data_IF_357403751699
#
_entry.id   IF_357403751699
#
_cell.length_a   1.000
_cell.length_b   1.000
_cell.length_c   1.000
_cell.angle_alpha   90.00
_cell.angle_beta   90.00
_cell.angle_gamma   90.00
#
_symmetry.space_group_name_H-M   'P 1'
#
loop_
_entity.id
_entity.type
_entity.pdbx_description
1 polymer ?
#
# COMPACT_ATOMS: atom_id res chain seq x y z
N UNK A 1 -0.79 -3.90 -8.01
CA UNK A 1 -0.50 -3.74 -6.81
C UNK A 1 -1.43 -4.47 -5.76
N UNK A 2 -0.31 -4.69 -4.85
CA UNK A 2 -0.93 -5.90 -3.08
C UNK A 2 -1.26 -5.11 -2.14
N UNK A 3 -1.23 -4.25 -2.30
CA UNK A 3 -1.45 -2.81 -1.18
C UNK A 3 -2.85 -2.30 -0.86
N UNK A 4 -3.60 -2.47 0.17
CA UNK A 4 -5.00 -2.02 -0.40
C UNK A 4 -5.24 -0.69 -0.24
N UNK A 5 -6.37 -0.36 -1.74
CA UNK A 5 -6.43 0.89 -2.16
C UNK A 5 -7.12 1.87 -1.30
N UNK A 6 -6.35 2.08 0.20
CA UNK A 6 -6.94 3.02 1.30
C UNK A 6 -6.37 4.50 0.99
N UNK A 7 -4.93 4.30 -0.03
CA UNK A 7 -4.58 5.85 0.19
C UNK A 7 -5.28 6.11 -0.98
N UNK A 8 -4.98 5.72 -1.94
CA UNK A 8 -6.35 5.99 -3.31
C UNK A 8 -7.32 7.01 -2.97
N UNK A 9 -8.47 6.54 -2.25
CA UNK A 9 -9.36 7.26 -1.48
C UNK A 9 -8.96 8.42 -0.78
N UNK A 10 -7.85 8.94 -0.34
CA UNK A 10 -7.48 9.78 0.35
C UNK A 10 -6.88 11.00 -0.42
N UNK A 11 -5.99 10.07 -1.64
CA UNK A 11 -5.64 11.04 -3.08
C UNK A 11 -6.50 11.57 -3.40
N UNK A 12 -7.76 10.67 -3.78
CA UNK A 12 -8.67 11.52 -4.67
C UNK A 12 -9.40 12.84 -4.29
N UNK A 13 -9.50 12.20 -2.74
CA UNK A 13 -10.45 13.73 -1.80
C UNK A 13 -9.70 14.56 -1.52
N UNK A 14 -8.27 14.47 -1.38
CA UNK A 14 -7.35 15.51 -1.14
C UNK A 14 -6.97 16.08 -2.30
N UNK A 15 -6.90 15.47 -3.83
CA UNK A 15 -6.39 16.06 -4.86
C UNK A 15 -5.31 15.94 -5.16
N UNK A 16 -4.44 14.80 -4.73
CA UNK A 16 -3.12 14.60 -4.41
C UNK A 16 -2.85 13.54 -5.83
N UNK A 17 -1.80 13.70 -6.55
CA UNK A 17 -1.20 12.72 -7.22
C UNK A 17 -0.81 10.96 -6.38
N UNK A 18 -1.59 9.83 -7.14
CA UNK A 18 -1.16 8.94 -7.02
C UNK A 18 -0.47 7.98 -7.65
N UNK A 19 0.91 6.83 -7.22
CA UNK A 19 1.24 6.28 -8.29
C UNK A 19 0.67 4.79 -8.17
N UNK A 20 0.34 3.50 -8.69
CA UNK A 20 0.70 2.13 -8.19
C UNK A 20 2.13 2.13 -8.82
N UNK A 21 2.60 1.29 -8.35
CA UNK A 21 3.71 0.56 -8.47
C UNK A 21 3.91 -1.14 -8.42
N UNK A 22 4.78 -1.53 -9.44
CA UNK A 22 4.79 -2.72 -8.82
C UNK A 22 5.91 -3.06 -7.48
N UNK A 23 6.02 -4.65 -6.39
CA UNK A 23 6.81 -4.35 -5.48
C UNK A 23 8.11 -4.37 -5.31
N UNK A 24 8.58 -3.49 -4.39
CA UNK A 24 9.45 -3.39 -4.30
C UNK A 24 10.24 -1.91 -4.74
N UNK A 25 10.89 -1.39 -3.31
CA UNK A 25 10.90 0.18 -2.65
C UNK A 25 11.98 0.87 -4.55
N UNK A 26 12.24 0.30 -4.92
CA UNK A 26 13.32 0.92 -5.97
C UNK A 26 12.37 1.84 -6.88
N UNK A 27 11.43 1.33 -6.98
CA UNK A 27 9.82 2.01 -8.01
C UNK A 27 9.79 3.44 -7.41
N UNK A 28 9.64 3.24 -6.19
CA UNK A 28 9.32 5.03 -5.26
C UNK A 28 10.51 5.70 -5.75
N UNK A 29 11.85 5.02 -5.71
CA UNK A 29 13.26 6.26 -5.69
C UNK A 29 13.06 6.94 -7.01
N UNK A 30 12.48 5.97 -8.23
CA UNK A 30 12.64 6.71 -9.23
C UNK A 30 11.71 8.34 -9.28
N UNK A 31 10.36 7.95 -8.33
CA UNK A 31 9.46 8.73 -8.54
C UNK A 31 9.99 10.05 -7.59
N UNK A 32 10.74 9.40 -6.58
CA UNK A 32 11.13 10.43 -5.53
C UNK A 32 12.26 11.54 -6.19
N UNK A 33 13.18 11.02 -7.06
CA UNK A 33 13.95 11.73 -7.76
C UNK A 33 13.60 12.52 -8.62
N UNK A 34 12.48 12.51 -9.50
CA UNK A 34 11.62 13.22 -10.13
C UNK A 34 10.72 14.83 -9.65
N UNK A 35 10.96 14.22 -7.71
CA UNK A 35 9.95 15.29 -6.84
C UNK A 35 8.28 14.69 -7.36
N UNK A 36 8.15 13.69 -7.25
CA UNK A 36 6.25 13.68 -7.90
C UNK A 36 5.98 13.14 -6.57
N UNK A 37 7.25 12.31 -6.05
CA UNK A 37 6.38 11.60 -4.76
C UNK A 37 7.51 11.88 -3.24
N UNK A 38 6.06 12.21 -2.20
CA UNK A 38 6.45 12.55 -1.03
C UNK A 38 6.47 11.53 0.19
N UNK A 39 5.07 10.67 0.02
CA UNK A 39 5.39 9.53 1.05
C UNK A 39 4.45 8.22 0.25
N UNK A 40 5.50 7.39 0.56
CA UNK A 40 4.39 5.88 0.00
C UNK A 40 5.08 4.85 0.93
N UNK A 41 4.59 3.87 0.11
CA UNK A 41 4.19 2.45 2.03
C UNK A 41 4.20 0.84 1.04
N UNK A 42 4.19 -0.05 1.28
CA UNK A 42 4.05 -1.23 1.08
C UNK A 42 2.73 -2.17 2.06
N UNK A 43 2.32 -2.73 1.67
CA UNK A 43 1.30 -3.76 2.48
C UNK A 43 2.21 -4.85 3.30
N UNK A 44 3.42 -5.16 3.30
CA UNK A 44 4.16 -5.64 3.95
C UNK A 44 4.94 -4.89 5.18
N UNK A 45 4.60 -4.16 5.83
CA UNK A 45 4.67 -2.78 6.97
C UNK A 45 5.82 -2.19 6.64
N UNK A 46 5.63 -1.95 5.11
CA UNK A 46 6.60 -0.88 4.37
C UNK A 46 5.97 1.29 4.81
N UNK A 47 6.51 1.82 5.22
CA UNK A 47 6.49 3.22 5.33
C UNK A 47 7.67 4.22 5.19
N UNK A 48 7.55 5.13 4.50
CA UNK A 48 8.47 6.01 4.11
C UNK A 48 8.09 7.54 3.04
N UNK A 49 9.00 8.18 3.32
CA UNK A 49 8.96 9.74 2.79
C UNK A 49 10.38 9.96 1.44
N UNK A 50 10.02 11.22 0.50
CA UNK A 50 11.62 11.28 0.27
C UNK A 50 12.56 11.71 0.78
N UNK A 51 12.49 11.85 2.32
CA UNK A 51 13.66 12.12 3.11
C UNK A 51 14.91 11.25 3.11
N UNK A 52 14.52 10.34 2.04
CA UNK A 52 15.76 8.71 2.58
C UNK A 52 15.15 8.05 0.71
N UNK A 53 16.06 7.36 1.08
CA UNK A 53 15.45 6.06 -0.50
C UNK A 53 15.10 4.61 0.05
N UNK A 54 14.79 4.29 1.37
CA UNK A 54 14.45 3.24 2.27
C UNK A 54 13.59 3.18 2.58
N UNK A 55 12.67 2.54 3.30
CA UNK A 55 12.17 2.02 3.97
C UNK A 55 12.36 2.78 5.18
N UNK A 56 11.83 3.52 6.45
CA UNK A 56 11.94 3.78 7.74
C UNK A 56 11.03 3.40 8.62
N UNK A 57 11.09 2.84 9.71
CA UNK A 57 10.20 2.21 10.41
C UNK A 57 10.22 3.42 12.00
N UNK A 58 11.11 3.65 11.93
CA UNK A 58 11.41 4.83 13.22
C UNK A 58 11.11 6.42 13.01
N UNK A 59 10.77 6.52 11.42
CA UNK A 59 10.42 7.68 10.87
C UNK A 59 8.51 7.73 11.03
N UNK A 60 8.36 6.63 10.58
CA UNK A 60 6.87 6.42 10.89
C UNK A 60 6.42 6.24 11.83
N UNK A 61 6.91 5.66 13.44
CA UNK A 61 6.32 6.04 14.49
C UNK A 61 6.51 7.36 15.04
N UNK A 62 7.98 7.86 14.61
CA UNK A 62 7.90 9.19 15.06
C UNK A 62 6.67 10.11 14.13
N UNK A 63 5.56 9.74 13.00
CA UNK A 63 5.20 10.84 12.26
C UNK A 63 3.81 10.05 13.02
N UNK A 64 3.19 9.17 13.56
CA UNK A 64 2.40 8.74 13.99
C UNK A 64 2.07 9.24 15.57
N UNK A 65 3.54 9.23 15.99
CA UNK A 65 3.13 9.94 17.35
C UNK A 65 2.80 11.51 17.04
N UNK A 66 3.64 12.29 15.85
CA UNK A 66 2.52 13.37 15.61
C UNK A 66 1.31 13.80 15.41
N UNK A 67 0.83 12.90 14.73
CA UNK A 67 -0.69 12.73 14.16
C UNK A 67 -1.27 12.67 15.90
N UNK A 68 -0.91 11.79 16.18
CA UNK A 68 -1.61 11.73 18.05
C UNK A 68 -1.28 12.92 18.77
N UNK A 69 -0.07 13.60 18.71
CA UNK A 69 -0.01 14.94 19.39
C UNK A 69 -0.72 15.71 18.99
N UNK A 70 -1.16 15.91 17.72
CA UNK A 70 -1.38 17.32 16.98
C UNK A 70 -3.16 17.12 17.65
N UNK A 71 -3.96 15.63 17.23
CA UNK A 71 -4.99 15.12 17.48
C UNK A 71 -5.72 15.23 18.22
N UNK A 72 -4.53 14.93 19.23
CA UNK A 72 -5.23 14.80 20.61
C UNK A 72 -6.16 13.42 21.13
N UNK A 73 -6.02 12.42 19.68
CA UNK A 73 -6.79 11.53 19.48
C UNK A 73 -6.18 10.06 20.14
N UNK A 74 -7.09 8.85 20.55
CA UNK A 74 -6.11 7.17 20.54
C UNK A 74 -6.20 6.91 19.07
N UNK A 75 -5.50 6.14 18.63
CA UNK A 75 -4.87 5.55 17.49
C UNK A 75 -6.48 4.60 16.90
N UNK A 76 -7.18 3.85 17.81
CA UNK A 76 -8.12 3.72 17.00
C UNK A 76 -9.30 4.63 16.99
N UNK A 77 -9.54 5.93 17.49
CA UNK A 77 -10.84 6.92 17.04
C UNK A 77 -10.19 7.58 15.89
N UNK A 78 -8.60 7.91 15.85
CA UNK A 78 -8.06 8.17 14.37
C UNK A 78 -8.60 7.52 13.60
N UNK A 79 -8.33 5.90 13.89
CA UNK A 79 -8.76 4.43 12.12
C UNK A 79 -10.51 4.71 11.81
N UNK A 80 -10.88 4.56 13.14
CA UNK A 80 -12.53 5.05 12.73
C UNK A 80 -12.75 6.04 12.32
N UNK A 81 -12.32 7.51 12.27
CA UNK A 81 -12.83 8.61 12.09
C UNK A 81 -12.42 8.33 10.49
N UNK A 82 -11.28 7.77 10.05
CA UNK A 82 -10.62 7.69 8.75
C UNK A 82 -11.98 6.99 7.93
N UNK A 83 -12.19 5.61 8.34
CA UNK A 83 -12.86 4.78 8.01
C UNK A 83 -14.74 5.80 7.38
N UNK A 84 -15.05 6.20 9.13
CA UNK A 84 -16.08 7.22 8.47
C UNK A 84 -16.23 8.24 7.36
N UNK A 85 -14.59 8.70 7.33
CA UNK A 85 -14.43 9.93 6.06
C UNK A 85 -14.71 9.52 4.78
N UNK A 86 -13.34 8.10 4.39
CA UNK A 86 -13.00 7.50 3.44
C UNK A 86 -13.57 6.08 2.77
N UNK A 87 -14.09 5.36 4.00
CA UNK A 87 -14.52 4.23 3.98
C UNK A 87 -13.60 3.40 4.44
N UNK A 88 -14.12 2.16 4.16
CA UNK A 88 -12.99 1.06 4.70
C UNK A 88 -12.33 0.02 4.06
N UNK A 89 -11.49 0.40 3.74
CA UNK A 89 -10.80 -1.13 2.67
C UNK A 89 -10.76 -2.03 3.82
N UNK A 90 -11.48 -3.60 3.62
CA UNK A 90 -10.92 -4.63 4.44
C UNK A 90 -9.67 -5.09 3.80
N UNK A 91 -8.99 -5.99 4.50
CA UNK A 91 -7.50 -6.07 3.63
C UNK A 91 -6.84 -7.25 4.39
N UNK A 92 -6.62 -8.34 3.89
CA UNK A 92 -5.77 -9.79 4.38
C UNK A 92 -4.64 -10.02 3.03
N UNK A 93 -3.69 -10.40 3.74
CA UNK A 93 -2.67 -11.59 2.81
C UNK A 93 -2.78 -12.79 3.15
N UNK A 94 -2.62 -13.89 2.21
CA UNK A 94 -2.39 -15.11 2.66
C UNK A 94 -1.27 -15.89 2.43
N UNK A 95 -0.39 -15.75 3.34
CA UNK A 95 0.92 -16.60 2.51
C UNK A 95 1.11 -17.82 2.96
N UNK A 96 1.36 -18.06 1.38
CA UNK A 96 1.07 -20.29 1.11
C UNK A 96 2.91 -20.46 1.09
N UNK A 97 3.40 -20.88 2.40
CA UNK A 97 5.10 -20.82 2.24
C UNK A 97 5.23 -22.07 1.90
N UNK A 98 6.72 -22.51 1.40
CA UNK A 98 7.40 -23.53 0.87
C UNK A 98 6.12 -24.59 -0.12
N UNK A 99 5.67 -24.03 -0.89
CA UNK A 99 4.98 -24.37 -1.61
C UNK A 99 5.84 -25.01 -2.88
N UNK A 100 5.03 -26.52 -3.40
CA UNK A 100 6.13 -26.80 -4.59
C UNK A 100 6.16 -26.47 -5.94
N UNK A 101 7.00 -25.96 -6.07
CA UNK A 101 7.15 -24.71 -7.69
C UNK A 101 6.56 -25.09 -8.55
N UNK A 102 6.56 -26.45 -9.30
CA UNK A 102 5.98 -26.67 -10.50
C UNK A 102 4.20 -26.72 -10.41
N UNK A 103 3.89 -27.48 -9.72
CA UNK A 103 1.98 -27.23 -9.37
C UNK A 103 2.45 -25.61 -9.09
N UNK A 104 2.44 -24.66 -8.24
CA UNK A 104 2.25 -23.31 -7.95
C UNK A 104 2.40 -22.11 -9.74
N UNK A 105 3.65 -22.69 -10.41
CA UNK A 105 3.35 -21.91 -11.79
C UNK A 105 2.68 -22.47 -12.69
N UNK A 106 1.88 -23.63 -12.57
CA UNK A 106 0.88 -24.37 -12.99
C UNK A 106 -0.54 -23.51 -12.74
N UNK A 107 -1.00 -23.51 -11.38
CA UNK A 107 -1.52 -22.48 -10.95
C UNK A 107 -2.04 -21.37 -11.54
N UNK A 108 -0.96 -20.43 -11.56
CA UNK A 108 -0.92 -19.26 -12.03
C UNK A 108 -0.75 -19.04 -13.23
N UNK A 109 -0.24 -19.78 -14.16
CA UNK A 109 -0.49 -20.12 -15.82
C UNK A 109 -2.03 -20.22 -15.90
N UNK A 110 -3.21 -21.26 -15.75
CA UNK A 110 -4.36 -21.36 -15.22
C UNK A 110 -5.33 -20.23 -15.11
N UNK A 111 -4.81 -19.35 -14.05
CA UNK A 111 -5.55 -18.29 -13.57
C UNK A 111 -5.37 -17.74 -14.63
N UNK A 112 -4.21 -17.14 -15.01
CA UNK A 112 -4.08 -16.04 -16.23
C UNK A 112 -4.86 -16.11 -17.37
N UNK A 113 -4.73 -17.44 -17.94
CA UNK A 113 -5.49 -18.29 -18.83
C UNK A 113 -7.07 -17.64 -18.78
N UNK A 114 -7.85 -17.56 -17.74
CA UNK A 114 -8.89 -17.65 -17.13
C UNK A 114 -9.48 -16.27 -17.23
N UNK A 115 -8.39 -15.50 -16.53
CA UNK A 115 -8.67 -14.49 -16.15
C UNK A 115 -8.32 -13.22 -17.45
N UNK A 116 -7.67 -13.76 -18.75
CA UNK A 116 -7.68 -13.05 -20.03
C UNK A 116 -8.68 -13.63 -20.85
N UNK A 117 -9.65 -14.70 -20.44
CA UNK A 117 -10.76 -15.24 -21.48
C UNK A 117 -11.63 -14.55 -21.67
N UNK A 118 -12.54 -14.43 -22.41
CA UNK A 118 -13.74 -13.50 -23.17
C UNK A 118 -15.13 -13.64 -22.20
N UNK A 119 -14.59 -14.94 -21.96
CA UNK A 119 -15.74 -15.13 -21.32
C UNK A 119 -15.67 -14.28 -19.38
N UNK A 120 -14.68 -13.64 -19.01
CA UNK A 120 -14.08 -13.41 -17.63
C UNK A 120 -15.07 -12.03 -17.57
N UNK A 121 -15.80 -11.59 -17.03
CA UNK A 121 -16.18 -10.35 -16.76
C UNK A 121 -15.68 -8.99 -16.11
#
# INVERSE_FOLDING_TARGET
MPTAGAVDRVALKTNKEIFETPTGWKFFGNLMDAQRLSLCGEESFGTGSDHIREKDGLWAVLAWLSVLANTRKGVEEILVNHWNRFGRNFFTRYDYENCETKPSNELMTELEKLLSGPDFV
#
